data_IF_794315290611
#
_entry.id   IF_794315290611
#
_cell.length_a   1.000
_cell.length_b   1.000
_cell.length_c   1.000
_cell.angle_alpha   90.00
_cell.angle_beta   90.00
_cell.angle_gamma   90.00
#
_symmetry.space_group_name_H-M   'P 1'
#
loop_
_entity.id
_entity.type
_entity.pdbx_description
1 polymer ?
#
# COMPACT_ATOMS: atom_id res chain seq x y z
N UNK A 1 -12.83 16.65 3.96
CA UNK A 1 -13.63 15.26 3.09
C UNK A 1 -14.97 16.52 2.24
N UNK A 2 -15.10 16.44 1.02
CA UNK A 2 -15.80 17.26 0.16
C UNK A 2 -16.83 15.73 -0.25
N UNK A 3 -18.07 15.94 -0.72
CA UNK A 3 -19.38 14.79 -1.32
C UNK A 3 -19.40 13.80 -1.53
N UNK A 4 -17.56 13.83 -2.13
CA UNK A 4 -17.42 13.07 -3.21
C UNK A 4 -16.24 11.84 -2.20
N UNK A 5 -15.86 12.40 -1.34
CA UNK A 5 -15.41 11.56 -0.33
C UNK A 5 -15.96 10.92 0.46
N UNK A 6 -16.78 10.67 0.66
CA UNK A 6 -18.40 9.48 1.23
C UNK A 6 -18.19 8.67 0.39
N UNK A 7 -18.58 8.52 -0.46
CA UNK A 7 -18.87 7.46 -1.35
C UNK A 7 -17.44 6.61 -1.42
N UNK A 8 -16.43 7.19 -1.49
CA UNK A 8 -14.87 6.09 -1.60
C UNK A 8 -14.69 5.56 0.44
N UNK A 9 -15.18 6.17 0.75
CA UNK A 9 -14.87 5.23 2.52
C UNK A 9 -15.60 4.25 2.60
N UNK A 10 -16.60 3.50 1.34
CA UNK A 10 -17.22 2.62 1.27
C UNK A 10 -16.48 1.50 0.57
N UNK A 11 -15.55 1.96 -0.64
CA UNK A 11 -15.13 1.47 -1.97
C UNK A 11 -14.14 0.43 -1.35
N UNK A 12 -13.90 -0.62 -1.92
CA UNK A 12 -12.59 -1.67 -1.91
C UNK A 12 -11.08 -0.80 -1.81
N UNK A 13 -10.38 -0.97 -1.33
CA UNK A 13 -8.76 -0.67 -1.53
C UNK A 13 -8.57 -1.12 -2.90
N UNK A 14 -7.46 0.06 -3.41
CA UNK A 14 -7.12 -0.33 -5.00
C UNK A 14 -6.08 -1.17 -4.94
N UNK A 15 -5.96 -1.98 -5.57
CA UNK A 15 -4.31 -2.90 -5.70
C UNK A 15 -3.77 -2.42 -7.39
N UNK A 16 -2.23 -2.79 -6.79
CA UNK A 16 -2.20 -2.00 -7.84
C UNK A 16 -0.65 -3.16 -7.91
N UNK A 17 -0.02 -4.48 -9.07
CA UNK A 17 1.14 -5.11 -8.80
C UNK A 17 1.70 -4.54 -10.45
N UNK A 18 3.15 -4.35 -10.31
CA UNK A 18 4.37 -4.01 -11.46
C UNK A 18 5.22 -4.86 -11.17
N UNK A 19 5.80 -5.43 -12.56
CA UNK A 19 6.76 -6.73 -12.70
C UNK A 19 8.20 -6.18 -13.25
N UNK A 20 9.04 -6.18 -12.46
CA UNK A 20 10.23 -5.94 -12.94
C UNK A 20 11.20 -7.40 -13.46
N UNK A 21 12.02 -7.15 -14.40
CA UNK A 21 12.99 -7.85 -14.73
C UNK A 21 13.91 -7.76 -13.77
N UNK A 22 14.71 -8.67 -12.91
CA UNK A 22 16.07 -8.79 -11.83
C UNK A 22 16.43 -9.97 -11.81
N UNK A 23 17.46 -10.85 -12.74
CA UNK A 23 18.03 -11.54 -12.57
C UNK A 23 19.66 -11.62 -12.04
N UNK A 24 18.90 -11.35 -10.89
CA UNK A 24 20.17 -11.16 -9.07
C UNK A 24 19.39 -12.64 -8.23
N UNK A 25 20.23 -12.93 -7.14
CA UNK A 25 20.39 -13.90 -6.31
C UNK A 25 19.25 -13.54 -5.15
N UNK A 26 18.59 -13.95 -4.16
CA UNK A 26 17.92 -13.67 -2.98
C UNK A 26 19.06 -13.37 -1.87
N UNK A 27 20.33 -13.20 -1.96
CA UNK A 27 21.42 -12.57 -1.12
C UNK A 27 21.70 -11.65 -1.67
N UNK A 28 21.89 -10.91 -2.61
CA UNK A 28 21.74 -10.04 -3.17
C UNK A 28 20.67 -8.81 -3.75
N UNK A 29 19.33 -9.17 -3.37
CA UNK A 29 18.20 -8.72 -3.51
C UNK A 29 18.04 -8.40 -1.59
N UNK A 30 18.38 -9.07 -0.64
CA UNK A 30 18.49 -8.82 0.66
C UNK A 30 19.01 -7.80 1.09
N UNK A 31 20.45 -7.65 0.50
CA UNK A 31 21.59 -7.05 0.55
C UNK A 31 21.44 -5.61 0.26
N UNK A 32 20.75 -5.32 -1.10
CA UNK A 32 21.39 -4.05 -2.05
C UNK A 32 19.66 -3.29 -2.22
N UNK A 33 18.42 -4.58 -2.73
CA UNK A 33 17.39 -3.93 -3.17
C UNK A 33 16.39 -3.74 -1.51
N UNK A 34 16.12 -4.73 -0.92
CA UNK A 34 15.55 -4.13 0.25
C UNK A 34 16.00 -2.88 0.69
N UNK A 35 16.60 -2.44 1.01
CA UNK A 35 17.60 -1.24 1.45
C UNK A 35 17.15 -0.39 0.83
N UNK A 36 17.37 -0.14 -0.33
CA UNK A 36 17.57 0.89 -1.31
C UNK A 36 15.96 1.46 -1.37
N UNK A 37 15.31 0.16 -1.77
CA UNK A 37 13.72 -0.02 -1.68
C UNK A 37 13.47 0.80 -0.32
N UNK A 38 13.54 0.64 0.95
CA UNK A 38 12.87 1.25 2.33
C UNK A 38 13.39 2.45 2.05
N UNK A 39 15.03 2.61 2.03
CA UNK A 39 15.07 4.50 2.02
C UNK A 39 14.82 5.44 0.71
N UNK A 40 14.18 4.85 -0.51
CA UNK A 40 13.89 5.49 -1.51
C UNK A 40 12.14 5.93 -1.45
N UNK A 41 11.42 4.64 -0.34
CA UNK A 41 10.09 4.92 -0.11
C UNK A 41 9.99 6.03 1.08
N UNK A 42 11.02 5.65 1.90
CA UNK A 42 11.26 6.67 3.13
C UNK A 42 10.87 8.14 2.66
N UNK A 43 12.14 8.55 1.78
CA UNK A 43 12.13 9.75 0.89
C UNK A 43 10.73 10.51 0.58
N UNK A 44 10.37 9.41 -0.24
CA UNK A 44 9.51 9.81 -1.02
C UNK A 44 8.08 10.34 -0.11
N UNK A 45 7.75 8.83 1.34
CA UNK A 45 6.95 9.78 1.76
C UNK A 45 6.84 11.15 2.66
N UNK A 46 8.36 11.59 2.26
CA UNK A 46 8.34 12.75 2.95
C UNK A 46 7.58 14.02 1.98
N UNK A 47 7.66 14.07 0.70
CA UNK A 47 7.06 14.48 0.07
C UNK A 47 5.45 13.83 -0.25
N UNK A 48 5.13 12.46 -0.03
CA UNK A 48 4.08 12.51 -0.18
C UNK A 48 3.54 11.89 1.13
N UNK A 49 3.86 12.44 2.53
CA UNK A 49 2.93 12.33 4.01
C UNK A 49 1.99 11.74 4.00
N UNK A 50 0.86 12.48 2.97
CA UNK A 50 -0.48 11.75 2.84
C UNK A 50 -0.50 10.36 2.72
N UNK A 51 0.83 9.46 2.17
CA UNK A 51 0.30 8.03 2.21
C UNK A 51 0.33 7.87 3.30
N UNK A 52 1.49 8.01 4.25
CA UNK A 52 1.89 7.45 5.45
C UNK A 52 0.88 7.52 6.70
N UNK A 53 -0.28 8.78 6.18
CA UNK A 53 -1.43 8.81 7.72
C UNK A 53 -2.25 8.30 7.51
N UNK A 54 -2.71 8.29 8.54
CA UNK A 54 -4.37 7.33 8.70
C UNK A 54 -5.32 7.90 8.83
N UNK A 55 -6.28 7.20 8.24
CA UNK A 55 -8.07 7.52 7.76
C UNK A 55 -8.54 7.50 9.56
N UNK A 56 -8.70 8.99 9.66
CA UNK A 56 -9.40 8.97 11.07
C UNK A 56 -11.24 8.93 10.77
N UNK A 57 -11.79 7.74 10.96
CA UNK A 57 -13.36 8.11 10.86
C UNK A 57 -14.19 7.72 12.46
N UNK A 58 -14.72 8.68 12.17
CA UNK A 58 -16.01 8.94 13.74
C UNK A 58 -17.21 7.70 13.45
N UNK A 59 -17.02 6.78 14.58
CA UNK A 59 -18.26 6.02 14.61
C UNK A 59 -18.98 5.96 15.58
N UNK A 60 -19.00 7.36 16.22
CA UNK A 60 -20.37 7.56 17.10
C UNK A 60 -21.09 9.06 16.99
N UNK A 61 -20.43 10.28 15.87
CA UNK A 61 -20.38 11.31 15.98
C UNK A 61 -20.62 11.48 14.24
N UNK A 62 -21.60 12.69 13.65
CA UNK A 62 -21.74 12.95 12.53
C UNK A 62 -20.76 13.77 12.04
N UNK A 63 -19.69 13.78 12.39
CA UNK A 63 -18.17 14.25 12.20
C UNK A 63 -17.72 14.00 10.71
N UNK A 64 -17.53 14.48 10.01
CA UNK A 64 -16.69 14.23 8.69
C UNK A 64 -15.43 13.37 8.96
N UNK A 65 -15.27 12.00 8.06
CA UNK A 65 -13.63 11.35 8.59
C UNK A 65 -12.65 12.59 8.03
N UNK A 66 -11.16 12.40 8.20
CA UNK A 66 -10.21 13.00 8.35
C UNK A 66 -9.07 12.67 7.89
N UNK A 67 -8.05 12.88 7.10
CA UNK A 67 -6.70 11.77 6.84
C UNK A 67 -5.68 12.78 8.06
N UNK A 68 -4.81 12.10 8.77
CA UNK A 68 -4.16 12.53 9.91
C UNK A 68 -3.30 11.85 10.16
N UNK A 69 -1.97 12.71 10.07
CA UNK A 69 -0.35 12.24 9.93
C UNK A 69 0.04 12.52 11.35
N UNK A 70 0.63 11.54 12.47
CA UNK A 70 1.33 11.70 13.55
C UNK A 70 2.75 10.78 13.82
N UNK A 71 3.61 11.95 14.47
CA UNK A 71 4.60 11.22 14.96
C UNK A 71 4.99 9.45 15.05
N UNK A 72 5.29 8.86 13.95
CA UNK A 72 5.07 7.69 14.23
C UNK A 72 4.84 6.65 13.35
N UNK A 73 3.55 7.64 12.62
CA UNK A 73 2.64 7.11 11.62
C UNK A 73 3.55 6.92 10.53
N UNK A 74 3.50 5.42 10.13
CA UNK A 74 4.74 4.36 8.76
C UNK A 74 3.38 3.64 7.87
N UNK A 75 4.53 3.68 6.70
CA UNK A 75 3.75 2.56 5.64
C UNK A 75 4.35 1.13 6.09
N UNK A 76 3.18 0.57 5.88
CA UNK A 76 3.86 -1.54 5.88
C UNK A 76 4.66 -1.60 4.24
N UNK A 77 5.40 -2.12 5.03
CA UNK A 77 6.55 -2.26 3.61
C UNK A 77 7.08 -4.42 3.92
N UNK A 78 5.96 -5.15 3.27
CA UNK A 78 6.40 -6.43 3.05
C UNK A 78 7.39 -7.09 2.24
N UNK A 79 7.91 -7.80 2.76
CA UNK A 79 9.02 -8.55 1.59
C UNK A 79 8.32 -9.99 2.27
N UNK A 80 8.93 -10.49 0.16
CA UNK A 80 8.36 -11.66 0.53
C UNK A 80 9.58 -12.48 -0.57
N UNK A 81 9.88 -14.00 -0.39
CA UNK A 81 10.48 -14.73 -1.69
C UNK A 81 9.16 -15.68 -2.29
N UNK A 82 9.56 -16.16 -3.45
CA UNK A 82 8.20 -16.84 -4.16
C UNK A 82 9.06 -18.11 -5.09
N UNK A 83 8.16 -19.16 -5.22
CA UNK A 83 8.23 -20.01 -5.90
C UNK A 83 7.74 -20.27 -7.43
N UNK A 84 6.90 -19.33 -7.26
CA UNK A 84 6.14 -19.12 -8.57
C UNK A 84 6.95 -19.04 -9.68
N UNK A 85 6.71 -19.16 -11.06
CA UNK A 85 7.38 -19.04 -12.36
C UNK A 85 7.08 -17.41 -13.15
N UNK A 86 7.78 -16.87 -13.05
CA UNK A 86 7.80 -15.40 -13.25
C UNK A 86 7.17 -14.92 -14.33
N UNK A 87 7.74 -16.03 -15.67
CA UNK A 87 6.91 -15.95 -16.83
C UNK A 87 5.83 -16.25 -17.01
N UNK A 88 5.41 -16.98 -15.94
CA UNK A 88 3.68 -17.26 -16.05
C UNK A 88 2.79 -16.82 -15.37
N UNK A 89 3.50 -15.74 -14.13
CA UNK A 89 2.41 -14.58 -14.01
C UNK A 89 2.69 -13.24 -14.72
N UNK A 90 3.33 -12.87 -15.33
CA UNK A 90 3.54 -11.81 -16.36
C UNK A 90 2.89 -11.90 -17.68
N UNK A 91 2.68 -13.66 -17.89
CA UNK A 91 1.48 -14.00 -19.30
C UNK A 91 0.20 -13.12 -19.34
N UNK A 92 -0.52 -12.47 -20.59
CA UNK A 92 -1.74 -12.60 -20.58
C UNK A 92 -2.79 -13.95 -20.52
N UNK A 93 -2.20 -14.93 -19.88
CA UNK A 93 -3.10 -16.24 -19.74
C UNK A 93 -4.46 -15.84 -19.29
N UNK A 94 -5.81 -16.25 -18.88
CA UNK A 94 -6.98 -15.92 -18.34
C UNK A 94 -6.80 -16.41 -16.88
N UNK A 95 -6.23 -17.44 -16.43
CA UNK A 95 -6.39 -17.87 -15.36
C UNK A 95 -5.50 -17.12 -14.35
N UNK A 96 -4.97 -16.25 -14.84
CA UNK A 96 -3.29 -15.76 -13.55
C UNK A 96 -4.23 -14.75 -12.45
N UNK A 97 -5.34 -14.34 -12.25
CA UNK A 97 -5.67 -12.84 -11.33
C UNK A 97 -5.29 -13.70 -9.74
N UNK A 98 -5.48 -15.36 -9.97
CA UNK A 98 -5.36 -16.10 -8.67
C UNK A 98 -3.82 -16.19 -8.01
N UNK A 99 -3.16 -15.78 -9.17
CA UNK A 99 -1.50 -15.92 -9.26
C UNK A 99 -1.27 -14.99 -8.29
N UNK A 100 -1.98 -13.30 -8.82
CA UNK A 100 -1.94 -12.08 -8.25
C UNK A 100 -2.21 -11.86 -6.87
N UNK A 101 -3.05 -12.55 -5.95
CA UNK A 101 -3.42 -12.68 -4.74
C UNK A 101 -2.36 -12.58 -3.80
N UNK A 102 -1.66 -13.52 -3.99
CA UNK A 102 -0.39 -13.65 -3.10
C UNK A 102 0.61 -12.89 -3.35
N UNK A 103 0.78 -11.93 -4.52
CA UNK A 103 1.72 -11.02 -4.64
C UNK A 103 1.04 -9.49 -3.94
N UNK A 104 0.10 -9.51 -3.51
CA UNK A 104 -0.45 -7.70 -3.60
C UNK A 104 -0.12 -8.00 -1.99
N UNK A 105 -0.05 -6.92 -1.21
CA UNK A 105 0.23 -5.97 0.08
C UNK A 105 -1.56 -6.57 0.54
N UNK A 106 -1.64 -6.82 2.33
CA UNK A 106 -2.83 -6.48 2.50
C UNK A 106 -2.81 -5.34 3.72
N UNK A 107 -3.65 -4.54 3.53
CA UNK A 107 -3.60 -3.22 4.23
C UNK A 107 -3.65 -4.24 5.49
N UNK A 108 -2.76 -3.04 7.08
CA UNK A 108 -3.35 -3.67 8.22
C UNK A 108 -4.58 -3.53 8.74
N UNK A 109 -5.10 -4.12 9.71
CA UNK A 109 -6.58 -3.88 10.17
C UNK A 109 -6.82 -2.84 10.74
N UNK A 110 -7.98 -2.14 10.78
CA UNK A 110 -8.23 -0.67 11.59
C UNK A 110 -8.09 -1.08 13.33
N UNK A 111 -7.54 0.01 13.56
CA UNK A 111 -7.39 -0.03 14.86
C UNK A 111 -8.58 -0.20 16.17
N UNK A 112 -8.75 -0.48 17.07
CA UNK A 112 -10.22 -0.46 17.97
C UNK A 112 -10.64 1.23 18.16
N UNK A 113 -11.92 1.09 17.85
CA UNK A 113 -12.49 2.58 18.40
C UNK A 113 -11.83 3.03 19.78
N UNK A 114 -11.29 4.12 19.93
CA UNK A 114 -10.70 5.26 20.50
C UNK A 114 -12.05 5.49 21.84
N UNK A 115 -11.57 6.28 22.99
CA UNK A 115 -12.68 6.72 23.71
C UNK A 115 -14.01 7.66 23.45
N UNK A 116 -13.84 8.38 22.08
CA UNK A 116 -14.10 9.40 21.26
C UNK A 116 -15.08 8.95 20.38
N UNK A 117 -14.93 7.42 20.29
CA UNK A 117 -15.67 6.36 19.36
C UNK A 117 -14.93 6.93 17.70
N UNK A 118 -13.68 7.66 17.58
CA UNK A 118 -13.11 7.41 16.44
C UNK A 118 -12.32 6.27 16.00
N UNK A 119 -12.01 5.30 14.68
CA UNK A 119 -11.14 4.53 14.18
C UNK A 119 -10.16 4.94 13.67
N UNK A 120 -9.25 4.03 13.45
CA UNK A 120 -7.97 4.76 12.68
C UNK A 120 -7.51 3.62 11.86
N UNK A 121 -7.45 4.24 10.40
CA UNK A 121 -7.04 3.25 9.35
C UNK A 121 -5.80 3.51 8.69
N UNK A 122 -4.65 2.59 8.32
CA UNK A 122 -3.63 2.56 7.21
C UNK A 122 -4.19 3.33 5.67
N UNK A 123 -3.63 3.69 5.19
CA UNK A 123 -4.06 4.20 4.31
C UNK A 123 -3.14 3.63 2.71
N UNK A 124 -1.78 2.84 3.13
CA UNK A 124 -0.91 2.11 2.14
C UNK A 124 -0.55 1.21 2.88
N UNK A 125 -0.23 0.38 1.97
CA UNK A 125 0.79 -1.20 2.58
C UNK A 125 1.17 -1.59 1.50
N UNK A 126 2.47 -1.94 1.00
CA UNK A 126 3.73 -2.03 -0.04
C UNK A 126 4.10 -3.61 0.72
N UNK A 127 4.21 -4.24 -0.55
CA UNK A 127 4.86 -5.75 -0.71
C UNK A 127 5.61 -6.12 -1.98
N UNK A 128 6.85 -6.51 -1.75
CA UNK A 128 8.01 -6.81 -2.55
C UNK A 128 8.24 -7.95 -2.43
N UNK A 129 8.05 -8.87 -3.94
CA UNK A 129 8.10 -10.09 -3.91
C UNK A 129 9.25 -10.37 -4.91
N UNK A 130 10.36 -11.12 -4.67
CA UNK A 130 11.50 -11.68 -5.22
C UNK A 130 10.56 -12.99 -5.72
N UNK A 131 11.15 -13.08 -7.40
CA UNK A 131 11.38 -14.04 -8.21
C UNK A 131 12.67 -14.33 -8.02
N UNK A 132 13.60 -15.54 -7.64
CA UNK A 132 14.85 -15.93 -7.87
C UNK A 132 15.54 -15.75 -9.06
N UNK A 133 16.17 -15.02 -9.26
CA UNK A 133 17.20 -14.67 -10.43
C UNK A 133 16.33 -14.85 -11.70
N UNK A 134 15.18 -13.95 -11.77
CA UNK A 134 14.10 -14.05 -12.56
C UNK A 134 13.65 -12.76 -12.46
N UNK A 135 13.01 -12.46 -11.02
CA UNK A 135 12.13 -10.72 -11.64
C UNK A 135 11.93 -10.45 -9.67
N UNK A 136 11.19 -9.47 -10.00
CA UNK A 136 10.69 -9.06 -8.60
C UNK A 136 9.07 -8.12 -8.91
N UNK A 137 8.39 -8.66 -8.38
CA UNK A 137 7.19 -7.81 -8.12
C UNK A 137 6.47 -7.04 -7.06
N UNK A 138 6.22 -5.59 -7.16
CA UNK A 138 5.66 -4.54 -6.58
C UNK A 138 4.66 -4.65 -6.47
N UNK A 139 3.69 -4.72 -5.29
CA UNK A 139 2.18 -5.11 -5.18
C UNK A 139 2.61 -3.33 -4.23
N UNK A 140 0.91 -2.98 -4.31
CA UNK A 140 0.01 -1.85 -3.40
C UNK A 140 -0.85 -2.39 -2.83
N UNK A 141 -1.13 -1.97 -1.70
CA UNK A 141 -2.98 -1.83 -1.46
C UNK A 141 -3.08 -0.41 -1.06
N UNK A 142 -4.03 0.53 -1.57
CA UNK A 142 -4.29 1.54 -1.00
C UNK A 142 -6.05 1.89 -1.03
N UNK A 143 -5.94 2.90 0.03
CA UNK A 143 -7.62 2.78 0.18
C UNK A 143 -7.46 4.42 -0.98
N UNK A 144 -8.63 4.93 -1.53
CA UNK A 144 -9.19 5.64 -2.16
C UNK A 144 -9.16 7.20 -2.30
N UNK A 145 -9.17 7.49 -0.63
CA UNK A 145 -9.20 8.28 0.20
C UNK A 145 -7.65 9.15 0.19
N UNK A 146 -6.92 8.28 -0.51
CA UNK A 146 -5.52 8.34 -0.32
C UNK A 146 -5.05 9.26 -1.64
N UNK A 147 -5.64 8.93 -2.68
CA UNK A 147 -5.09 9.13 -4.01
C UNK A 147 -5.99 9.99 -4.62
N UNK A 148 -7.24 10.25 -4.37
CA UNK A 148 -8.02 11.74 -4.57
C UNK A 148 -8.02 12.77 -3.87
N UNK A 149 -7.11 12.56 -2.34
CA UNK A 149 -6.88 13.44 -1.44
C UNK A 149 -5.66 14.25 -1.85
N UNK A 150 -5.08 13.83 -2.91
CA UNK A 150 -3.89 14.65 -3.91
C UNK A 150 -3.93 16.03 -4.62
N UNK A 151 -5.44 15.80 -4.81
CA UNK A 151 -5.86 17.22 -5.39
C UNK A 151 -6.75 17.40 -4.54
N UNK A 152 -6.50 18.41 -3.68
CA UNK A 152 -7.40 19.63 -2.94
C UNK A 152 -5.85 20.37 -2.47
N UNK A 153 -5.15 21.30 -3.33
CA UNK A 153 -4.53 22.54 -3.36
C UNK A 153 -4.90 23.37 -2.40
N UNK A 154 -3.94 23.94 -1.29
CA UNK A 154 -4.07 25.15 -0.71
C UNK A 154 -4.86 26.43 -1.56
N UNK A 155 -5.71 26.90 -0.60
CA UNK A 155 -5.75 28.29 -0.96
C UNK A 155 -6.58 28.74 0.85
#
# INVERSE_FOLDING_TARGET
>A
LTLFDISWIICHPIQRVFFYDFPHSSSHFRQTTIPSLADSLSLALIHFYPLAARLVTPTLSDERARIFYSDGDSVSLTVAETGLQFDRVISDLPSDVELLHPLLPKLPPDDRPNSEGETSSPLLAVKVTLFPNSGICIGFEFRHVAADGLVSTIS
#
